data_IF_777231968540
#
_entry.id   IF_777231968540
#
_cell.length_a   1.000
_cell.length_b   1.000
_cell.length_c   1.000
_cell.angle_alpha   90.00
_cell.angle_beta   90.00
_cell.angle_gamma   90.00
#
_symmetry.space_group_name_H-M   'P 1'
#
loop_
_entity.id
_entity.type
_entity.pdbx_description
1 polymer ?
#
# COMPACT_ATOMS: atom_id res chain seq x y z
N UNK A 1 -15.38 -17.13 24.47
CA UNK A 1 -14.99 -17.25 25.79
C UNK A 1 -14.18 -15.68 25.95
N UNK A 2 -14.26 -14.88 27.44
CA UNK A 2 -13.44 -14.48 27.94
C UNK A 2 -12.65 -14.95 29.24
N UNK A 3 -11.09 -15.28 28.97
CA UNK A 3 -10.46 -15.89 30.24
C UNK A 3 -9.88 -14.36 30.82
N UNK A 4 -10.52 -14.39 32.06
CA UNK A 4 -9.77 -13.16 33.07
C UNK A 4 -8.36 -13.26 33.41
N UNK A 5 -8.06 -14.36 33.60
CA UNK A 5 -6.35 -14.90 34.14
C UNK A 5 -5.39 -14.21 33.07
N UNK A 6 -5.86 -14.31 31.78
CA UNK A 6 -4.93 -13.93 30.61
C UNK A 6 -5.69 -12.79 30.00
N UNK A 7 -6.68 -11.98 30.53
CA UNK A 7 -7.35 -10.74 29.53
C UNK A 7 -7.54 -11.44 28.38
N UNK A 8 -8.07 -12.77 27.66
CA UNK A 8 -8.09 -13.12 26.74
C UNK A 8 -9.66 -13.38 26.16
N UNK A 9 -10.15 -12.54 25.24
CA UNK A 9 -11.39 -12.58 24.74
C UNK A 9 -11.10 -13.09 23.33
N UNK A 10 -11.82 -14.60 23.16
CA UNK A 10 -11.77 -15.07 21.90
C UNK A 10 -13.04 -15.94 21.19
N UNK A 11 -12.97 -16.01 19.89
CA UNK A 11 -14.48 -15.86 19.06
C UNK A 11 -14.06 -17.26 18.10
N UNK A 12 -13.99 -18.34 18.25
CA UNK A 12 -13.36 -19.43 17.06
C UNK A 12 -14.72 -20.02 16.77
N UNK A 13 -15.06 -21.37 15.52
CA UNK A 13 -15.63 -21.93 15.26
C UNK A 13 -17.10 -21.73 14.34
N UNK A 14 -17.10 -20.09 14.31
CA UNK A 14 -18.13 -19.04 13.73
C UNK A 14 -18.22 -19.50 11.84
N UNK A 15 -18.99 -19.09 11.59
CA UNK A 15 -19.03 -19.25 10.07
C UNK A 15 -18.74 -17.32 9.64
N UNK A 16 -19.24 -16.28 10.13
CA UNK A 16 -20.12 -15.67 10.32
C UNK A 16 -19.72 -14.14 11.46
N UNK A 17 -19.29 -13.21 11.14
CA UNK A 17 -19.41 -12.41 12.20
C UNK A 17 -19.86 -10.93 11.57
N UNK A 18 -20.30 -10.47 11.68
CA UNK A 18 -21.10 -8.70 11.36
C UNK A 18 -21.68 -7.92 12.59
N UNK A 19 -20.67 -6.84 12.24
CA UNK A 19 -20.78 -5.41 13.51
C UNK A 19 -21.62 -4.35 12.70
N UNK A 20 -22.77 -3.62 12.95
CA UNK A 20 -23.34 -2.44 12.65
C UNK A 20 -23.39 -1.53 13.41
N UNK A 21 -22.71 0.04 13.23
CA UNK A 21 -23.05 0.51 14.23
C UNK A 21 -23.46 2.19 13.52
N UNK A 22 -24.10 2.83 13.99
CA UNK A 22 -24.48 4.30 12.91
C UNK A 22 -23.03 5.00 12.96
N UNK A 23 -21.99 5.36 14.16
CA UNK A 23 -21.55 6.16 14.27
C UNK A 23 -20.01 5.71 13.82
N UNK A 24 -19.61 5.03 15.03
CA UNK A 24 -18.64 4.73 14.98
C UNK A 24 -18.08 2.73 15.62
N UNK A 25 -16.87 2.31 14.68
CA UNK A 25 -16.03 1.62 15.64
C UNK A 25 -14.67 1.70 15.44
N UNK A 26 -14.30 1.72 17.10
CA UNK A 26 -13.15 1.46 17.39
C UNK A 26 -12.19 0.67 18.21
N UNK A 27 -11.02 0.44 17.55
CA UNK A 27 -10.05 -0.79 18.24
C UNK A 27 -8.53 0.19 18.72
N UNK A 28 -8.73 0.34 19.76
CA UNK A 28 -7.40 0.46 20.53
C UNK A 28 -6.66 -0.38 21.44
N UNK A 29 -5.25 -0.59 20.75
CA UNK A 29 -4.33 -1.91 21.18
C UNK A 29 -3.17 -1.26 20.45
N UNK A 30 -1.90 -1.45 20.96
CA UNK A 30 -1.26 -2.00 20.78
C UNK A 30 -0.50 -2.47 18.79
N UNK A 31 -1.60 -3.68 18.79
CA UNK A 31 -1.14 -4.89 17.51
C UNK A 31 -2.30 -4.92 17.16
N UNK A 32 -2.75 -4.84 15.84
CA UNK A 32 -4.37 -5.78 15.37
C UNK A 32 -3.34 -6.11 13.92
N UNK A 33 -3.83 -7.69 14.48
CA UNK A 33 -3.60 -8.89 12.95
C UNK A 33 -4.96 -8.78 12.60
N UNK A 34 -4.87 -8.88 11.47
CA UNK A 34 -5.81 -9.56 10.14
C UNK A 34 -5.31 -10.69 9.59
N UNK A 35 -5.67 -12.00 9.49
CA UNK A 35 -4.69 -12.87 8.80
C UNK A 35 -6.21 -13.15 7.68
N UNK A 36 -6.38 -13.19 6.54
CA UNK A 36 -7.95 -13.40 6.09
C UNK A 36 -6.62 -14.12 4.58
N UNK A 37 -7.19 -15.19 4.09
CA UNK A 37 -6.81 -16.30 3.46
C UNK A 37 -7.47 -15.75 1.97
N UNK A 38 -7.74 -14.90 1.84
CA UNK A 38 -8.95 -14.32 0.59
C UNK A 38 -8.68 -12.72 0.31
N UNK A 39 -9.20 -12.12 1.03
CA UNK A 39 -9.05 -10.72 1.01
C UNK A 39 -9.45 -9.91 2.42
N UNK A 40 -8.64 -8.86 2.25
CA UNK A 40 -9.41 -7.50 2.89
C UNK A 40 -10.07 -6.70 2.06
N UNK A 41 -11.20 -6.34 2.21
CA UNK A 41 -11.89 -5.36 1.36
C UNK A 41 -12.75 -3.93 2.35
N UNK A 42 -11.96 -3.01 2.27
CA UNK A 42 -12.77 -1.41 2.47
C UNK A 42 -12.96 -0.86 1.77
N UNK A 43 -14.33 -0.73 2.38
CA UNK A 43 -15.36 0.06 1.06
C UNK A 43 -15.43 0.89 1.79
N UNK A 44 -14.83 2.41 1.29
CA UNK A 44 -15.20 3.83 2.05
C UNK A 44 -14.67 4.62 1.21
N UNK A 45 -14.97 5.95 1.44
CA UNK A 45 -14.40 7.29 0.65
C UNK A 45 -12.52 7.53 0.92
N UNK A 46 -12.79 7.14 1.82
CA UNK A 46 -10.99 7.23 2.42
C UNK A 46 -10.53 6.56 3.40
N UNK A 47 -9.51 5.95 3.26
CA UNK A 47 -8.42 5.25 4.14
C UNK A 47 -7.09 6.25 4.75
N UNK A 48 -6.97 6.20 5.21
CA UNK A 48 -6.05 7.36 6.16
C UNK A 48 -5.20 5.95 6.99
N UNK A 49 -3.43 6.25 6.59
CA UNK A 49 -2.75 5.70 7.48
C UNK A 49 -1.96 6.89 7.71
N UNK A 50 -1.53 6.80 9.75
CA UNK A 50 -0.71 7.98 9.50
C UNK A 50 0.64 8.19 9.18
N UNK A 51 1.34 7.29 9.23
CA UNK A 51 2.72 6.85 8.91
C UNK A 51 3.21 5.88 7.70
N UNK A 52 3.45 4.99 8.25
CA UNK A 52 4.16 4.19 6.80
C UNK A 52 3.17 3.35 6.67
N UNK A 53 3.04 3.03 4.98
CA UNK A 53 2.16 1.76 4.37
C UNK A 53 2.83 1.05 3.70
N UNK A 54 3.35 -0.13 4.08
CA UNK A 54 4.14 -1.49 3.95
C UNK A 54 3.13 -2.31 2.94
N UNK A 55 3.32 -2.58 1.77
CA UNK A 55 2.64 -3.52 0.62
C UNK A 55 3.77 -4.30 -0.22
N UNK A 56 3.63 -5.36 -0.24
CA UNK A 56 4.24 -5.89 -1.53
C UNK A 56 4.46 -5.75 -2.98
N UNK A 57 2.60 -5.25 -3.10
CA UNK A 57 2.97 -4.93 -4.60
C UNK A 57 1.77 -3.87 -4.50
N UNK A 58 1.87 -3.25 -5.51
CA UNK A 58 0.87 -1.75 -5.47
C UNK A 58 0.03 -1.45 -6.67
N UNK A 59 -1.44 -1.64 -6.47
CA UNK A 59 -2.14 -1.08 -7.42
C UNK A 59 -3.17 0.20 -7.71
N UNK A 60 -2.71 1.36 -8.69
CA UNK A 60 -3.53 2.40 -8.31
C UNK A 60 -4.51 3.19 -9.57
N UNK A 61 -5.59 2.77 -9.71
CA UNK A 61 -6.43 2.49 -10.84
C UNK A 61 -7.05 4.17 -11.25
N UNK A 62 -6.93 4.92 -10.31
CA UNK A 62 -7.34 6.12 -10.50
C UNK A 62 -6.77 7.68 -10.47
N UNK A 63 -5.49 7.66 -10.51
CA UNK A 63 -4.47 8.46 -10.44
C UNK A 63 -4.18 8.27 -8.82
N UNK A 64 -3.50 10.13 -8.31
CA UNK A 64 -3.16 10.10 -7.20
C UNK A 64 -2.36 10.90 -7.14
N UNK A 65 -1.87 11.49 -5.96
CA UNK A 65 -0.72 12.01 -5.75
C UNK A 65 0.86 11.89 -4.96
N UNK A 66 1.84 11.96 -5.12
CA UNK A 66 2.81 11.64 -4.33
C UNK A 66 3.95 12.64 -3.93
N UNK A 67 4.03 12.88 -2.75
CA UNK A 67 4.54 13.99 -2.21
C UNK A 67 6.04 13.88 -1.08
N UNK A 68 7.46 14.38 -1.40
CA UNK A 68 8.27 14.47 -0.91
C UNK A 68 9.47 13.39 -1.64
N UNK A 69 10.33 12.53 -1.01
CA UNK A 69 11.10 11.70 -1.82
C UNK A 69 10.88 10.23 -1.91
N UNK A 70 10.66 9.68 -3.60
CA UNK A 70 10.37 8.37 -3.92
C UNK A 70 11.43 7.68 -4.10
N UNK A 71 12.12 6.82 -3.06
CA UNK A 71 13.20 5.74 -4.12
C UNK A 71 12.74 4.69 -4.50
N UNK A 72 13.00 4.26 -6.12
CA UNK A 72 12.82 3.26 -6.54
C UNK A 72 13.63 2.34 -6.91
N UNK A 73 13.96 1.37 -6.49
CA UNK A 73 15.31 0.16 -7.07
C UNK A 73 14.53 -1.08 -7.23
N UNK A 74 15.17 -1.78 -7.63
CA UNK A 74 15.17 -3.02 -8.00
C UNK A 74 14.50 -3.59 -8.93
N UNK A 75 14.06 -2.61 -10.11
CA UNK A 75 13.07 -3.33 -10.47
C UNK A 75 12.90 -1.72 -12.28
N UNK A 76 12.20 -1.48 -12.91
CA UNK A 76 11.43 -1.06 -14.03
C UNK A 76 10.79 -0.19 -13.09
N UNK A 77 10.52 1.36 -13.27
CA UNK A 77 9.95 2.70 -13.22
C UNK A 77 9.51 2.41 -14.46
N UNK A 78 8.09 2.64 -14.73
CA UNK A 78 7.96 2.85 -16.03
C UNK A 78 6.56 3.42 -16.51
N UNK A 79 6.29 4.82 -17.22
CA UNK A 79 5.04 5.55 -17.56
C UNK A 79 4.83 5.70 -19.06
N UNK A 80 3.83 4.88 -19.54
CA UNK A 80 3.28 4.95 -20.68
C UNK A 80 4.31 3.84 -21.79
N UNK A 81 5.33 3.12 -20.97
CA UNK A 81 6.21 2.24 -22.12
C UNK A 81 7.67 2.77 -21.80
N UNK A 82 7.50 4.08 -20.90
CA UNK A 82 9.47 4.75 -21.00
C UNK A 82 9.85 4.32 -19.53
N UNK A 83 10.50 4.03 -19.59
CA UNK A 83 11.24 3.30 -18.59
C UNK A 83 12.28 4.67 -17.92
N UNK A 84 11.92 4.84 -16.47
CA UNK A 84 12.51 6.33 -16.11
C UNK A 84 13.71 6.73 -16.22
N UNK A 85 14.75 5.61 -15.76
CA UNK A 85 16.14 5.00 -15.71
C UNK A 85 16.91 4.84 -16.62
N UNK A 86 15.90 4.19 -17.79
CA UNK A 86 16.67 3.42 -19.45
C UNK A 86 15.78 4.01 -20.59
N UNK A 87 15.36 5.26 -20.77
CA UNK A 87 14.79 5.96 -21.57
C UNK A 87 15.82 6.22 -22.77
N UNK A 88 15.41 6.63 -24.09
CA UNK A 88 16.40 7.08 -24.85
C UNK A 88 15.60 8.11 -25.68
N UNK A 89 16.25 9.51 -26.59
CA UNK A 89 15.32 9.89 -27.02
C UNK A 89 15.29 9.94 -28.54
N UNK A 90 14.55 9.95 -29.86
CA UNK A 90 14.83 9.80 -30.95
C UNK A 90 14.96 11.01 -31.91
N UNK A 91 15.11 11.33 -32.75
CA UNK A 91 14.98 12.82 -33.71
C UNK A 91 15.87 13.87 -33.34
N UNK A 92 16.85 13.85 -32.28
CA UNK A 92 17.60 14.53 -32.19
C UNK A 92 19.05 13.99 -32.70
N UNK A 93 20.07 14.44 -32.76
CA UNK A 93 21.42 14.41 -33.14
C UNK A 93 22.17 13.99 -31.82
N UNK A 94 22.80 12.81 -32.30
CA UNK A 94 23.16 11.76 -31.24
C UNK A 94 24.63 12.30 -30.87
N UNK A 95 24.55 12.49 -29.51
CA UNK A 95 26.20 13.04 -28.80
C UNK A 95 26.80 11.71 -28.78
N UNK A 96 27.96 11.17 -28.48
CA UNK A 96 28.19 10.38 -27.99
C UNK A 96 28.77 10.05 -26.90
N UNK A 97 28.70 10.81 -25.75
CA UNK A 97 28.48 10.86 -24.62
C UNK A 97 27.10 10.94 -23.46
N UNK A 98 27.30 10.33 -22.79
CA UNK A 98 26.26 10.18 -21.77
C UNK A 98 26.01 11.61 -20.45
N UNK A 99 24.73 11.62 -20.66
CA UNK A 99 24.28 13.58 -19.62
C UNK A 99 25.32 12.85 -18.29
N UNK A 100 26.28 14.29 -17.80
CA UNK A 100 26.77 14.10 -16.69
C UNK A 100 25.69 14.29 -15.56
N UNK A 101 26.00 13.47 -14.34
CA UNK A 101 24.81 13.54 -13.32
C UNK A 101 23.55 12.68 -13.27
N UNK A 102 23.67 11.55 -14.10
CA UNK A 102 21.86 10.53 -14.81
C UNK A 102 22.70 9.44 -13.96
N UNK A 103 23.26 9.25 -13.23
CA UNK A 103 23.52 8.10 -12.09
C UNK A 103 23.39 8.03 -10.44
#
# INVERSE_FOLDING_TARGET
EYEPATGALKATGITTAHIEASEQVSAITQVVIVDAAKQIKLNTPTVICSDNLTCATLNVTKGGEMTGDITHKGGKFSSNGVVVDDHSHGGVQRGGSRTEGTQ
#
